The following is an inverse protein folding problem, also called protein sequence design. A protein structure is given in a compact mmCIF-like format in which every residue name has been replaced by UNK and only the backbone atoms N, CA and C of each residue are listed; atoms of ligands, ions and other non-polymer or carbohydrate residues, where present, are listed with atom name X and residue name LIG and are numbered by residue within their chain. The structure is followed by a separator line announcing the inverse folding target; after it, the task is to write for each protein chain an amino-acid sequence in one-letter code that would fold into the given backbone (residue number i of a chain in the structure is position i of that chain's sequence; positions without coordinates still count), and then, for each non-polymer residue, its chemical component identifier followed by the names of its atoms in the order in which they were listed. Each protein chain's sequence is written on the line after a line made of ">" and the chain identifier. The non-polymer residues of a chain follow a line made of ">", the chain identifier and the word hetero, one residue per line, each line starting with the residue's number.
data_IF_259693711054
#
_entry.id   IF_259693711054
#
_cell.length_a   1.000
_cell.length_b   1.000
_cell.length_c   1.000
_cell.angle_alpha   90.00
_cell.angle_beta   90.00
_cell.angle_gamma   90.00
#
_symmetry.space_group_name_H-M   'P 1'
#
loop_
_entity.id
_entity.type
_entity.pdbx_description
1 polymer ?
#
# COMPACT_ATOMS: atom_id res chain seq x y z
N UNK A 1 -9.57 -10.59 20.83
CA UNK A 1 -8.88 -9.17 19.75
C UNK A 1 -7.95 -8.85 20.81
N UNK A 2 -6.41 -8.85 19.81
CA UNK A 2 -5.46 -8.10 20.40
C UNK A 2 -5.13 -7.18 20.83
N UNK A 3 -4.52 -6.83 21.75
CA UNK A 3 -4.30 -5.35 22.75
C UNK A 3 -4.63 -3.93 21.97
N UNK A 4 -3.51 -4.19 20.88
CA UNK A 4 -3.29 -3.00 19.49
C UNK A 4 -4.25 -2.86 18.94
N UNK A 5 -5.58 -3.96 18.35
CA UNK A 5 -6.38 -4.03 17.69
C UNK A 5 -7.72 -2.93 18.59
N UNK A 6 -7.83 -3.30 19.77
CA UNK A 6 -8.62 -2.75 21.07
C UNK A 6 -8.07 -1.19 21.26
N UNK A 7 -6.87 -0.98 20.66
CA UNK A 7 -6.36 0.72 20.83
C UNK A 7 -7.16 1.60 19.93
N UNK A 8 -7.08 0.71 18.63
CA UNK A 8 -7.14 1.31 17.27
C UNK A 8 -8.66 1.36 17.40
N UNK A 9 -9.56 0.30 17.72
CA UNK A 9 -10.92 0.24 17.35
C UNK A 9 -11.49 1.70 19.13
N UNK A 10 -11.10 1.85 19.83
CA UNK A 10 -11.01 2.90 21.55
C UNK A 10 -10.84 4.18 20.69
N UNK A 11 -9.61 4.15 20.06
CA UNK A 11 -9.29 5.46 19.18
C UNK A 11 -10.61 6.02 17.83
N UNK A 12 -10.80 5.16 17.04
CA UNK A 12 -11.98 5.54 16.21
C UNK A 12 -13.57 5.60 16.76
N UNK A 13 -13.93 5.10 18.03
CA UNK A 13 -14.92 5.47 19.06
C UNK A 13 -14.93 6.73 19.69
N UNK A 14 -13.60 7.18 20.12
CA UNK A 14 -13.82 8.64 20.66
C UNK A 14 -13.70 9.65 19.72
N UNK A 15 -13.17 9.27 18.39
CA UNK A 15 -13.74 10.22 16.95
C UNK A 15 -15.38 9.81 16.38
N UNK A 16 -16.03 9.26 17.45
CA UNK A 16 -17.37 9.15 16.26
C UNK A 16 -17.45 8.14 15.43
N UNK A 17 -16.41 7.75 14.97
CA UNK A 17 -16.39 6.82 13.62
C UNK A 17 -16.81 5.36 13.62
N UNK A 18 -17.89 4.96 14.32
CA UNK A 18 -18.78 3.67 14.79
C UNK A 18 -18.56 2.63 13.52
N UNK A 19 -18.97 3.69 12.12
CA UNK A 19 -18.99 2.70 10.65
C UNK A 19 -17.60 2.37 10.23
N UNK A 20 -16.36 2.27 11.18
CA UNK A 20 -14.88 2.30 10.76
C UNK A 20 -14.99 1.07 11.74
N UNK A 21 -14.34 -0.24 11.14
CA UNK A 21 -14.13 -1.41 11.53
C UNK A 21 -12.99 -1.56 11.60
N UNK A 22 -11.31 -1.78 12.66
CA UNK A 22 -10.10 -2.13 12.48
C UNK A 22 -10.39 -3.59 12.31
N UNK A 23 -9.36 -4.28 11.51
CA UNK A 23 -9.45 -5.17 11.14
C UNK A 23 -7.52 -5.75 11.32
N UNK A 24 -6.76 -6.88 12.00
CA UNK A 24 -5.48 -7.36 12.03
C UNK A 24 -5.35 -7.84 10.46
N UNK A 25 -4.23 -7.42 9.63
CA UNK A 25 -3.91 -8.46 8.31
C UNK A 25 -2.13 -8.01 7.82
N UNK A 26 -1.78 -9.38 8.34
CA UNK A 26 -0.51 -9.32 8.73
C UNK A 26 0.46 -8.72 9.20
N UNK A 27 1.05 -7.88 9.43
CA UNK A 27 1.53 -6.61 10.28
C UNK A 27 0.64 -5.36 10.31
N UNK A 28 -0.02 -5.29 10.04
CA UNK A 28 -0.50 -3.95 9.44
C UNK A 28 -2.15 -3.98 10.54
N UNK A 29 -2.84 -3.01 10.49
CA UNK A 29 -4.16 -2.76 10.23
C UNK A 29 -5.14 -2.13 9.40
N UNK A 30 -6.04 -2.90 8.82
CA UNK A 30 -7.00 -2.24 8.29
C UNK A 30 -7.74 -1.84 8.70
N UNK A 31 -8.34 -0.40 7.98
CA UNK A 31 -9.50 -0.03 8.56
C UNK A 31 -10.69 0.15 7.32
N UNK A 32 -11.87 -0.48 7.31
CA UNK A 32 -12.83 -1.18 6.44
C UNK A 32 -14.11 -0.32 6.96
N UNK A 33 -14.80 0.15 6.04
CA UNK A 33 -15.93 1.12 6.53
C UNK A 33 -16.43 1.84 5.46
N UNK A 34 -17.12 2.85 5.58
CA UNK A 34 -18.21 4.14 5.26
C UNK A 34 -17.85 5.45 6.48
N UNK A 35 -17.43 6.87 5.89
CA UNK A 35 -17.27 7.76 6.65
C UNK A 35 -18.15 8.83 5.40
N UNK A 36 -19.11 9.68 6.10
CA UNK A 36 -19.47 11.11 4.99
C UNK A 36 -18.37 11.89 4.76
N UNK A 37 -17.12 12.44 5.00
CA UNK A 37 -16.63 13.46 5.31
C UNK A 37 -14.97 13.08 4.99
N UNK A 38 -14.64 13.89 4.20
CA UNK A 38 -12.66 13.23 3.65
C UNK A 38 -11.64 13.40 4.79
N UNK A 39 -12.20 15.08 6.21
CA UNK A 39 -11.67 14.96 7.26
C UNK A 39 -12.17 13.27 8.33
N UNK A 40 -12.76 12.97 7.88
CA UNK A 40 -13.32 11.63 8.73
C UNK A 40 -12.09 10.44 8.12
N UNK A 41 -12.23 10.04 6.79
CA UNK A 41 -11.16 9.58 6.31
C UNK A 41 -10.00 9.42 7.11
N UNK A 42 -9.55 11.08 6.86
CA UNK A 42 -8.19 11.34 6.97
C UNK A 42 -7.91 11.24 9.13
N UNK A 43 -8.99 11.80 9.56
CA UNK A 43 -9.02 10.92 10.91
C UNK A 43 -8.61 9.95 11.60
N UNK A 44 -9.28 8.71 10.84
CA UNK A 44 -9.71 7.06 11.32
C UNK A 44 -8.15 6.85 10.79
N UNK A 45 -7.29 7.03 9.30
CA UNK A 45 -6.18 6.42 9.62
C UNK A 45 -5.50 7.65 10.18
N UNK A 46 -5.53 8.58 11.22
CA UNK A 46 -4.41 9.00 12.45
C UNK A 46 -4.77 8.38 13.37
N UNK A 47 -5.35 8.08 13.61
CA UNK A 47 -6.05 7.09 14.96
C UNK A 47 -5.33 5.66 15.14
N UNK A 48 -5.61 5.20 14.35
CA UNK A 48 -4.33 3.84 13.77
C UNK A 48 -2.87 3.92 13.92
N UNK A 49 -2.29 5.43 13.40
CA UNK A 49 -1.14 5.28 13.62
C UNK A 49 -0.33 5.84 15.20
N UNK A 50 0.67 4.84 14.97
CA UNK A 50 1.33 4.81 16.11
C UNK A 50 0.55 3.49 17.05
N UNK A 51 -0.17 2.71 16.71
CA UNK A 51 -0.61 1.48 17.96
C UNK A 51 0.52 0.35 17.65
N UNK A 52 1.20 0.54 17.48
CA UNK A 52 2.41 -0.81 17.39
C UNK A 52 2.14 -2.05 16.03
N UNK A 53 1.40 -1.28 14.65
CA UNK A 53 1.39 -1.92 13.56
C UNK A 53 2.69 -1.47 12.61
N UNK A 54 3.10 -2.11 11.74
CA UNK A 54 4.24 -1.87 10.67
C UNK A 54 3.23 -0.56 9.34
N UNK A 55 2.11 -0.81 9.34
CA UNK A 55 1.15 -0.09 8.48
C UNK A 55 -0.17 0.10 8.86
N UNK A 56 -0.61 0.91 7.94
CA UNK A 56 -1.89 1.55 8.26
C UNK A 56 -2.50 1.94 7.21
N UNK A 57 -3.69 0.63 6.56
CA UNK A 57 -4.22 0.31 4.97
C UNK A 57 -5.50 1.21 5.72
N UNK A 58 -5.74 2.38 4.68
CA UNK A 58 -7.32 2.95 4.55
C UNK A 58 -8.22 2.09 3.59
N UNK A 59 -8.70 1.44 3.95
CA UNK A 59 -9.99 0.70 3.20
C UNK A 59 -11.13 1.42 3.68
N UNK A 60 -11.05 2.30 3.80
CA UNK A 60 -12.41 3.50 4.13
C UNK A 60 -13.19 4.02 2.32
N UNK A 61 -14.30 3.69 2.59
CA UNK A 61 -15.23 4.14 1.61
C UNK A 61 -15.47 5.95 2.40
N UNK A 62 -15.73 7.11 1.50
CA UNK A 62 -16.39 8.51 1.86
C UNK A 62 -17.55 8.34 1.07
N UNK A 63 -18.77 8.49 1.12
CA UNK A 63 -20.04 8.65 0.84
C UNK A 63 -19.72 9.96 -0.41
N UNK A 64 -20.37 9.39 -1.16
CA UNK A 64 -20.27 10.03 -2.57
C UNK A 64 -19.34 10.19 -3.37
N UNK A 65 -17.86 10.01 -3.17
CA UNK A 65 -16.99 10.39 -3.33
C UNK A 65 -16.47 8.59 -4.33
N UNK A 66 -15.98 8.55 -5.75
CA UNK A 66 -15.78 7.64 -6.24
C UNK A 66 -14.31 6.72 -5.45
N UNK A 67 -13.84 5.44 -4.96
CA UNK A 67 -12.42 5.52 -5.01
C UNK A 67 -11.64 5.68 -6.33
N UNK A 68 -10.58 6.42 -6.30
CA UNK A 68 -9.84 6.99 -7.42
C UNK A 68 -9.47 5.11 -7.72
N UNK A 69 -9.31 4.62 -9.26
CA UNK A 69 -8.81 3.64 -9.80
C UNK A 69 -7.49 3.69 -9.55
N UNK A 70 -6.42 2.22 -8.96
CA UNK A 70 -5.55 1.86 -8.88
C UNK A 70 -4.89 2.46 -10.77
N UNK A 71 -3.85 3.51 -10.53
CA UNK A 71 -3.12 3.70 -11.13
C UNK A 71 -2.42 2.62 -12.18
N UNK A 72 -2.98 2.48 -13.26
CA UNK A 72 -2.42 1.27 -14.25
C UNK A 72 -1.60 2.24 -15.32
N UNK A 73 -0.49 2.03 -15.57
CA UNK A 73 0.22 2.39 -16.67
C UNK A 73 -0.32 2.46 -17.64
N UNK A 74 -0.19 3.70 -18.88
CA UNK A 74 -0.74 3.66 -19.69
C UNK A 74 -0.48 2.77 -20.55
N UNK A 75 0.79 2.11 -21.07
CA UNK A 75 1.33 1.54 -21.63
C UNK A 75 1.73 0.13 -20.62
N UNK A 76 1.14 -0.68 -21.64
CA UNK A 76 1.08 -2.45 -21.46
C UNK A 76 2.29 -3.19 -22.46
N UNK A 77 3.43 -3.56 -22.02
CA UNK A 77 3.97 -3.70 -23.30
C UNK A 77 4.62 -5.13 -22.85
N UNK A 78 4.75 -6.11 -24.02
CA UNK A 78 5.32 -7.34 -23.78
C UNK A 78 7.07 -7.26 -24.37
N UNK A 79 7.79 -6.53 -24.17
CA UNK A 79 8.87 -6.55 -24.60
C UNK A 79 9.37 -7.51 -24.23
N UNK A 80 9.50 -8.04 -23.30
CA UNK A 80 10.55 -9.29 -22.51
C UNK A 80 9.60 -10.67 -22.71
N UNK A 81 8.71 -10.44 -23.53
CA UNK A 81 7.57 -11.79 -23.74
C UNK A 81 8.60 -12.79 -24.37
N UNK A 82 8.53 -14.09 -23.96
CA UNK A 82 9.66 -15.25 -24.50
C UNK A 82 10.74 -14.79 -24.78
N UNK A 83 11.42 -14.21 -24.29
CA UNK A 83 12.49 -13.61 -23.58
C UNK A 83 13.33 -14.21 -22.02
N UNK A 84 14.69 -15.10 -22.24
CA UNK A 84 14.90 -15.41 -21.05
C UNK A 84 15.58 -14.58 -20.67
N UNK A 85 16.47 -14.05 -19.40
CA UNK A 85 17.02 -13.46 -18.66
C UNK A 85 17.60 -14.09 -17.11
N UNK A 86 18.52 -13.81 -16.64
CA UNK A 86 19.48 -14.29 -15.67
C UNK A 86 19.09 -13.05 -14.47
N UNK A 87 18.57 -11.60 -14.88
CA UNK A 87 18.68 -10.74 -14.05
C UNK A 87 17.15 -9.84 -15.35
N UNK A 88 16.37 -9.31 -13.42
CA UNK A 88 15.17 -8.35 -14.56
C UNK A 88 15.58 -7.28 -13.75
N UNK A 89 15.82 -6.24 -14.23
CA UNK A 89 15.79 -5.36 -13.14
C UNK A 89 14.85 -3.96 -13.09
N UNK A 90 13.95 -3.75 -12.06
CA UNK A 90 12.83 -2.58 -12.01
C UNK A 90 13.27 -1.61 -11.40
N UNK A 91 13.53 -0.98 -12.79
CA UNK A 91 13.72 1.08 -13.16
C UNK A 91 15.75 1.65 -13.74
N UNK A 92 15.46 2.10 -14.63
CA UNK A 92 16.07 2.10 -15.31
C UNK A 92 16.78 3.40 -15.34
N UNK A 93 16.98 4.32 -14.21
CA UNK A 93 17.54 5.02 -13.44
C UNK A 93 18.98 4.42 -13.40
N UNK A 94 19.96 6.05 -12.80
CA UNK A 94 21.39 5.73 -12.49
C UNK A 94 21.22 4.49 -11.82
N UNK A 95 20.94 4.42 -10.79
CA UNK A 95 21.21 2.77 -9.90
C UNK A 95 21.11 1.94 -10.22
N UNK A 96 19.63 1.51 -11.32
CA UNK A 96 19.22 0.59 -12.25
C UNK A 96 20.55 -0.01 -13.60
N UNK A 97 20.96 1.48 -13.75
CA UNK A 97 21.80 1.02 -15.32
C UNK A 97 23.36 0.61 -14.13
N UNK A 98 23.79 1.05 -13.19
CA UNK A 98 24.77 0.80 -12.30
C UNK A 98 24.83 -0.25 -11.97
N UNK A 99 23.84 -0.82 -11.59
CA UNK A 99 24.13 -2.49 -11.27
C UNK A 99 23.54 -2.99 -12.88
N UNK A 100 22.98 -2.75 -14.06
CA UNK A 100 23.33 -3.73 -15.02
C UNK A 100 24.23 -3.26 -15.57
N UNK A 101 25.48 -2.45 -15.44
CA UNK A 101 26.66 -2.43 -16.29
C UNK A 101 27.34 -2.98 -15.08
N UNK A 102 27.15 -3.43 -13.82
CA UNK A 102 28.27 -4.51 -13.01
C UNK A 102 28.13 -6.05 -13.51
N UNK A 103 26.44 -6.24 -13.50
CA UNK A 103 25.91 -7.49 -13.90
C UNK A 103 26.28 -7.99 -14.83
N UNK A 104 26.40 -7.42 -16.18
CA UNK A 104 27.18 -7.54 -17.06
C UNK A 104 28.84 -7.89 -17.36
N UNK A 105 29.45 -8.14 -16.72
CA UNK A 105 30.76 -7.67 -16.21
C UNK A 105 30.73 -9.11 -16.08
N UNK A 106 30.07 -10.03 -15.74
CA UNK A 106 29.84 -11.61 -15.59
C UNK A 106 28.96 -12.11 -16.53
N UNK A 107 28.66 -11.33 -17.83
CA UNK A 107 27.96 -12.25 -19.00
C UNK A 107 26.89 -12.35 -18.72
N UNK A 108 26.14 -12.37 -17.20
CA UNK A 108 25.07 -12.40 -17.29
C UNK A 108 23.41 -11.54 -17.96
N UNK A 109 22.67 -12.18 -18.89
CA UNK A 109 21.97 -11.74 -19.64
C UNK A 109 20.47 -10.83 -18.79
N UNK A 110 20.61 -9.45 -18.85
CA UNK A 110 19.98 -8.83 -18.39
C UNK A 110 19.06 -7.69 -19.02
N UNK A 111 17.75 -7.45 -18.20
CA UNK A 111 16.78 -6.75 -18.75
C UNK A 111 16.18 -5.36 -17.65
#
# INVERSE_FOLDING_TARGET
>A
MTEKLNLVARELAKLGLTAVYPREWRRSVVLEGEVDTWQQYIAAGYAAAGKGYKGVVNAIKVRGLEQSREYLPPAQGGALEGKDYDVVIIGGGVIGCAVARDLTRWDLRVA
#
